data_IF_878837001991
#
_entry.id   IF_878837001991
#
_cell.length_a   1.000
_cell.length_b   1.000
_cell.length_c   1.000
_cell.angle_alpha   90.00
_cell.angle_beta   90.00
_cell.angle_gamma   90.00
#
_symmetry.space_group_name_H-M   'P 1'
#
loop_
_entity.id
_entity.type
_entity.pdbx_description
1 polymer ?
#
# COMPACT_ATOMS: atom_id res chain seq x y z
N UNK A 1 10.82 36.28 -26.54
CA UNK A 1 10.40 34.77 -25.61
C UNK A 1 11.47 34.06 -26.29
N UNK A 2 12.01 33.92 -27.49
CA UNK A 2 13.02 33.19 -28.60
C UNK A 2 14.31 32.78 -27.64
N UNK A 3 14.87 33.35 -27.39
CA UNK A 3 16.45 33.16 -27.33
C UNK A 3 16.74 32.73 -26.06
N UNK A 4 15.71 32.18 -25.07
CA UNK A 4 16.08 31.77 -23.57
C UNK A 4 16.29 30.12 -23.84
N UNK A 5 15.40 29.24 -25.01
CA UNK A 5 15.28 27.73 -25.12
C UNK A 5 16.92 27.14 -25.89
N UNK A 6 17.95 28.07 -26.40
CA UNK A 6 18.88 27.45 -27.20
C UNK A 6 20.02 27.82 -26.02
N UNK A 7 19.94 28.07 -24.76
CA UNK A 7 21.06 28.29 -23.87
C UNK A 7 20.86 26.94 -22.99
N UNK A 8 20.06 26.10 -22.93
CA UNK A 8 19.74 25.00 -22.20
C UNK A 8 20.07 23.68 -22.17
N UNK A 9 20.18 23.32 -24.13
CA UNK A 9 20.69 22.25 -24.74
C UNK A 9 22.07 22.66 -25.05
N UNK A 10 22.62 23.23 -24.75
CA UNK A 10 24.25 23.13 -24.55
C UNK A 10 25.36 22.96 -23.38
N UNK A 11 24.12 22.85 -22.29
CA UNK A 11 24.80 22.05 -21.25
C UNK A 11 25.07 20.82 -21.13
N UNK A 12 24.40 20.12 -21.57
CA UNK A 12 24.04 18.94 -21.30
C UNK A 12 25.16 17.99 -21.88
N UNK A 13 25.89 18.11 -22.80
CA UNK A 13 26.63 17.12 -23.57
C UNK A 13 28.28 17.77 -23.18
N UNK A 14 28.71 17.73 -21.78
CA UNK A 14 29.66 17.81 -21.76
C UNK A 14 29.90 17.29 -20.00
N UNK A 15 29.90 16.69 -19.40
CA UNK A 15 29.78 15.73 -18.15
C UNK A 15 29.60 13.72 -18.50
N UNK A 16 30.76 13.64 -19.88
CA UNK A 16 30.76 12.05 -19.43
C UNK A 16 32.34 11.97 -18.27
N UNK A 17 31.39 11.64 -17.00
CA UNK A 17 32.31 11.56 -15.97
C UNK A 17 32.67 9.88 -16.40
N UNK A 18 34.25 9.80 -16.60
CA UNK A 18 34.49 8.58 -16.58
C UNK A 18 34.19 8.24 -15.02
N UNK A 19 33.01 7.19 -14.84
CA UNK A 19 33.42 6.21 -13.38
C UNK A 19 34.34 5.20 -13.79
N UNK A 20 35.44 5.46 -13.33
CA UNK A 20 36.07 4.24 -12.96
C UNK A 20 35.26 3.27 -12.04
N UNK A 21 35.23 2.26 -12.41
CA UNK A 21 34.72 1.14 -11.70
C UNK A 21 35.73 1.11 -10.54
N UNK A 22 35.65 1.33 -9.35
CA UNK A 22 36.57 1.39 -8.53
C UNK A 22 36.15 -0.34 -7.92
N UNK A 23 37.34 -0.82 -8.09
CA UNK A 23 37.34 -2.33 -8.14
C UNK A 23 36.99 -2.28 -6.40
N UNK A 24 35.96 -2.70 -5.59
CA UNK A 24 35.79 -2.71 -4.82
C UNK A 24 35.98 -3.87 -4.25
N UNK A 25 37.17 -4.47 -3.44
CA UNK A 25 38.12 -5.88 -2.86
C UNK A 25 36.44 -6.52 -2.43
N UNK A 26 36.49 -7.94 -2.50
CA UNK A 26 35.43 -8.54 -1.98
C UNK A 26 35.31 -8.30 -0.42
N UNK A 27 34.45 -7.65 0.26
CA UNK A 27 34.60 -8.10 1.75
C UNK A 27 33.98 -8.79 2.46
N UNK A 28 34.99 -9.74 3.44
CA UNK A 28 34.52 -10.52 3.91
C UNK A 28 33.65 -9.86 5.93
N UNK A 29 33.08 -10.59 5.77
CA UNK A 29 32.00 -10.38 6.79
C UNK A 29 31.11 -10.99 7.88
N UNK A 30 32.19 -11.36 8.94
CA UNK A 30 31.94 -11.91 9.79
C UNK A 30 30.41 -11.79 10.31
N UNK A 31 29.47 -12.36 10.44
CA UNK A 31 28.44 -12.53 10.88
C UNK A 31 27.89 -13.43 12.25
N UNK A 32 27.23 -12.76 12.92
CA UNK A 32 26.97 -13.72 13.97
C UNK A 32 25.02 -13.73 14.19
N UNK A 33 24.42 -14.56 14.45
CA UNK A 33 23.01 -15.24 14.41
C UNK A 33 22.27 -13.65 14.60
N UNK A 34 22.78 -12.79 15.50
CA UNK A 34 21.92 -11.73 16.09
C UNK A 34 21.68 -10.75 15.31
N UNK A 35 23.15 -10.52 15.00
CA UNK A 35 23.65 -9.60 13.87
C UNK A 35 22.77 -9.80 12.15
N UNK A 36 22.59 -10.97 12.05
CA UNK A 36 22.08 -11.58 10.63
C UNK A 36 20.77 -11.14 10.90
N UNK A 37 20.08 -11.64 12.08
CA UNK A 37 18.19 -11.30 12.78
C UNK A 37 18.23 -9.67 12.27
N UNK A 38 19.06 -8.56 13.50
CA UNK A 38 19.11 -7.82 13.17
C UNK A 38 19.26 -6.60 12.07
N UNK A 39 19.60 -7.43 10.81
CA UNK A 39 20.27 -6.97 9.99
C UNK A 39 18.87 -7.52 8.53
N UNK A 40 18.48 -8.38 9.03
CA UNK A 40 17.26 -8.46 8.09
C UNK A 40 16.48 -7.96 8.34
N UNK A 41 15.85 -7.98 9.39
CA UNK A 41 14.59 -6.92 10.10
C UNK A 41 14.30 -5.00 9.74
N UNK A 42 16.42 -4.63 9.76
CA UNK A 42 16.43 -3.37 9.37
C UNK A 42 16.38 -3.44 7.53
N UNK A 43 16.84 -4.13 6.78
CA UNK A 43 16.93 -4.19 5.55
C UNK A 43 16.71 -5.01 4.14
N UNK A 44 15.50 -6.10 4.90
CA UNK A 44 14.89 -7.10 4.17
C UNK A 44 14.03 -6.49 3.82
N UNK A 45 13.73 -7.08 2.19
CA UNK A 45 12.65 -6.66 1.49
C UNK A 45 11.23 -6.78 2.26
N UNK A 46 11.05 -8.04 2.73
CA UNK A 46 10.19 -8.83 3.32
C UNK A 46 9.84 -7.48 4.51
N UNK A 47 10.49 -7.01 5.55
CA UNK A 47 10.46 -5.94 6.82
C UNK A 47 10.03 -4.95 6.03
N UNK A 48 10.93 -4.40 4.47
CA UNK A 48 10.52 -3.03 4.59
C UNK A 48 8.78 -3.36 3.96
N UNK A 49 8.27 -4.41 3.22
CA UNK A 49 6.64 -4.40 2.65
C UNK A 49 5.99 -4.72 3.71
N UNK A 50 6.24 -5.30 5.07
CA UNK A 50 5.57 -5.42 6.35
C UNK A 50 5.31 -3.88 6.97
N UNK A 51 6.60 -3.09 7.09
CA UNK A 51 6.60 -2.06 7.75
C UNK A 51 5.92 -0.74 6.27
N UNK A 52 5.67 -0.95 5.26
CA UNK A 52 4.91 -0.06 4.63
C UNK A 52 3.31 -0.65 4.61
N UNK A 53 2.62 -1.57 5.35
CA UNK A 53 1.17 -2.26 4.62
C UNK A 53 1.01 -1.73 6.59
N UNK A 54 1.72 -1.59 7.82
CA UNK A 54 1.24 -0.90 8.86
C UNK A 54 1.08 0.51 8.44
N UNK A 55 2.35 0.92 7.91
CA UNK A 55 1.96 2.56 7.68
C UNK A 55 0.96 2.87 6.66
N UNK A 56 0.36 1.88 5.61
CA UNK A 56 -0.92 2.29 5.11
C UNK A 56 -1.88 1.91 5.99
N UNK A 57 -2.01 1.26 6.73
CA UNK A 57 -3.14 1.18 7.76
C UNK A 57 -3.13 1.66 8.86
N UNK A 58 -2.18 2.73 8.95
CA UNK A 58 -2.15 3.81 10.08
C UNK A 58 -2.76 5.04 9.76
N UNK A 59 -2.25 5.24 8.19
CA UNK A 59 -2.70 6.67 7.26
C UNK A 59 -4.36 6.30 7.18
N UNK A 60 -4.50 4.65 6.86
CA UNK A 60 -6.24 5.02 6.44
C UNK A 60 -6.88 5.11 7.80
N UNK A 61 -6.40 4.31 9.07
CA UNK A 61 -6.91 4.86 10.32
C UNK A 61 -6.76 6.26 10.58
N UNK A 62 -5.77 7.33 10.40
CA UNK A 62 -5.86 8.79 10.63
C UNK A 62 -6.22 9.24 9.82
N UNK A 63 -7.23 8.82 8.30
CA UNK A 63 -7.85 9.46 7.82
C UNK A 63 -9.27 9.11 7.68
N UNK A 64 -9.77 8.50 8.66
CA UNK A 64 -10.81 7.81 9.10
C UNK A 64 -11.00 9.01 10.23
N UNK A 65 -10.36 9.27 11.19
CA UNK A 65 -10.54 10.06 11.94
C UNK A 65 -10.38 11.23 11.46
N UNK A 66 -9.62 11.66 10.52
CA UNK A 66 -9.66 13.04 10.00
C UNK A 66 -11.56 13.18 9.37
N UNK A 67 -11.69 12.42 8.64
CA UNK A 67 -13.10 12.64 8.25
C UNK A 67 -14.48 12.61 9.12
N UNK A 68 -14.40 12.51 10.58
CA UNK A 68 -15.07 12.86 11.56
C UNK A 68 -14.41 14.75 12.05
N UNK A 69 -13.60 15.38 11.24
CA UNK A 69 -13.35 16.72 11.63
C UNK A 69 -14.03 17.53 10.22
N UNK A 70 -15.08 18.69 10.54
CA UNK A 70 -14.74 19.86 9.61
C UNK A 70 -14.27 19.63 7.88
N UNK A 71 -14.36 19.58 7.30
CA UNK A 71 -14.15 19.79 6.28
C UNK A 71 -14.26 21.00 5.33
N UNK A 72 -13.26 21.52 5.11
CA UNK A 72 -13.53 22.88 3.71
C UNK A 72 -13.31 22.24 2.92
N UNK A 73 -14.17 22.61 1.49
CA UNK A 73 -13.50 22.04 0.55
C UNK A 73 -13.95 23.27 -0.93
N UNK A 74 -12.89 23.65 -1.44
CA UNK A 74 -13.21 24.66 -2.69
C UNK A 74 -13.72 23.90 -3.88
N UNK A 75 -14.76 24.12 -4.90
CA UNK A 75 -15.39 23.50 -6.07
C UNK A 75 -15.38 24.70 -7.36
N UNK A 76 -15.02 24.66 -8.05
CA UNK A 76 -14.91 25.72 -9.24
C UNK A 76 -15.13 24.87 -10.71
N UNK A 77 -15.58 25.27 -11.05
CA UNK A 77 -15.74 25.28 -12.88
C UNK A 77 -15.08 26.53 -13.63
N UNK A 78 -13.91 26.39 -14.29
CA UNK A 78 -13.26 27.57 -14.79
C UNK A 78 -12.23 27.24 -16.04
N UNK A 79 -12.84 27.96 -16.93
CA UNK A 79 -14.47 28.24 -17.53
C UNK A 79 -14.70 27.31 -18.13
N UNK A 80 -16.45 27.13 -18.01
CA UNK A 80 -17.52 26.60 -19.29
C UNK A 80 -17.75 27.13 -20.10
N UNK A 81 -17.95 26.93 -21.58
CA UNK A 81 -18.60 27.23 -22.88
C UNK A 81 -19.55 26.15 -22.94
N UNK A 82 -20.76 26.82 -23.52
CA UNK A 82 -21.53 25.64 -23.52
C UNK A 82 -22.57 26.82 -25.37
N UNK A 83 -22.51 26.23 -26.48
CA UNK A 83 -23.80 26.76 -27.31
C UNK A 83 -24.45 25.42 -27.90
N UNK A 84 -25.70 25.70 -27.39
CA UNK A 84 -26.51 24.58 -27.74
C UNK A 84 -27.84 25.95 -27.87
N UNK A 85 -29.14 24.99 -28.11
CA UNK A 85 -30.16 25.29 -28.92
C UNK A 85 -31.26 24.72 -27.30
N UNK A 86 -31.89 25.79 -26.89
CA UNK A 86 -32.88 24.96 -25.62
C UNK A 86 -34.08 25.54 -26.05
N UNK A 87 -34.85 24.65 -26.09
CA UNK A 87 -36.34 25.02 -26.72
C UNK A 87 -36.98 25.61 -25.18
N UNK A 88 -37.57 26.79 -25.74
CA UNK A 88 -38.30 27.89 -25.23
C UNK A 88 -39.39 28.15 -25.60
N UNK A 89 -40.54 28.17 -24.81
CA UNK A 89 -42.10 28.19 -24.73
C UNK A 89 -41.93 29.93 -24.35
N UNK A 90 -42.98 30.54 -25.92
CA UNK A 90 -43.12 31.46 -25.49
C UNK A 90 -45.03 32.00 -25.11
N UNK A 91 -45.38 33.26 -25.07
CA UNK A 91 -46.61 33.24 -24.29
C UNK A 91 -47.35 32.99 -24.87
N UNK A 92 -47.57 32.46 -25.98
CA UNK A 92 -48.64 32.09 -26.97
C UNK A 92 -48.83 30.45 -26.73
N UNK A 93 -47.98 29.61 -25.45
CA UNK A 93 -47.81 28.08 -25.88
C UNK A 93 -47.06 27.43 -26.84
N UNK A 94 -46.77 28.48 -27.92
CA UNK A 94 -45.58 28.04 -28.83
C UNK A 94 -44.05 27.60 -28.59
N UNK A 95 -43.59 26.85 -29.15
CA UNK A 95 -42.06 26.44 -28.31
C UNK A 95 -41.58 26.93 -29.83
N UNK A 96 -40.23 27.68 -29.68
CA UNK A 96 -39.14 27.77 -30.22
C UNK A 96 -37.81 27.43 -29.69
N UNK A 97 -36.96 27.64 -31.10
CA UNK A 97 -35.69 27.36 -30.30
C UNK A 97 -34.59 28.29 -30.11
N UNK A 98 -33.95 28.28 -28.78
CA UNK A 98 -33.34 29.92 -28.87
C UNK A 98 -32.00 28.96 -28.48
N UNK A 99 -30.91 29.43 -29.71
CA UNK A 99 -29.78 29.67 -29.30
C UNK A 99 -28.81 30.15 -28.21
N UNK A 100 -28.59 29.42 -27.32
CA UNK A 100 -27.96 29.64 -25.99
C UNK A 100 -26.24 29.90 -26.34
N UNK A 101 -25.41 30.96 -26.31
CA UNK A 101 -24.10 30.74 -26.17
C UNK A 101 -23.40 31.24 -24.88
N UNK A 102 -23.08 30.92 -23.90
CA UNK A 102 -23.02 30.94 -23.00
C UNK A 102 -21.60 30.44 -21.83
N UNK A 103 -20.73 31.63 -21.80
CA UNK A 103 -19.70 31.44 -21.02
C UNK A 103 -19.97 31.13 -19.40
N UNK A 104 -19.40 30.26 -18.36
CA UNK A 104 -19.77 29.96 -17.03
C UNK A 104 -18.49 30.25 -16.49
N UNK A 105 -18.35 30.81 -15.23
CA UNK A 105 -17.39 30.63 -14.01
C UNK A 105 -18.46 30.47 -13.15
N UNK A 106 -17.83 29.30 -12.08
CA UNK A 106 -18.59 28.79 -10.74
C UNK A 106 -17.52 28.81 -10.11
N UNK A 107 -17.60 29.33 -8.51
CA UNK A 107 -16.68 29.06 -7.16
C UNK A 107 -17.53 29.09 -6.23
N UNK A 108 -17.74 27.57 -5.56
CA UNK A 108 -18.17 27.53 -4.67
C UNK A 108 -17.34 26.91 -3.03
N UNK A 109 -17.36 27.19 -1.94
CA UNK A 109 -16.94 27.28 -0.62
C UNK A 109 -17.70 26.31 -0.35
N UNK A 110 -17.81 25.34 0.66
CA UNK A 110 -18.37 24.35 1.20
C UNK A 110 -17.40 23.74 2.50
N UNK A 111 -18.13 24.29 4.12
CA UNK A 111 -17.53 23.69 5.15
C UNK A 111 -18.68 22.79 5.44
N UNK A 112 -18.26 21.33 5.59
CA UNK A 112 -18.82 20.02 5.19
C UNK A 112 -18.80 19.17 7.10
N UNK A 113 -19.63 18.88 7.51
CA UNK A 113 -19.18 18.08 8.53
C UNK A 113 -20.32 16.80 8.79
N UNK A 114 -19.33 15.70 9.14
CA UNK A 114 -19.64 14.43 8.89
C UNK A 114 -20.92 14.37 10.52
N UNK A 115 -22.55 13.84 10.95
CA UNK A 115 -22.93 13.47 11.98
C UNK A 115 -23.03 12.31 12.44
N UNK A 116 -22.01 11.99 12.93
CA UNK A 116 -21.48 10.34 13.39
C UNK A 116 -22.84 10.24 14.71
N UNK A 117 -23.59 10.58 15.16
CA UNK A 117 -24.62 9.99 15.79
C UNK A 117 -25.55 10.12 14.89
N UNK A 118 -26.19 10.24 13.88
CA UNK A 118 -27.05 10.37 13.09
C UNK A 118 -26.96 9.64 11.58
N UNK A 119 -25.71 9.56 11.51
CA UNK A 119 -25.43 9.20 9.77
C UNK A 119 -25.99 10.50 9.15
N UNK A 120 -26.02 11.80 9.54
CA UNK A 120 -26.60 13.04 8.51
C UNK A 120 -25.15 13.53 8.27
N UNK A 121 -25.02 15.21 7.55
CA UNK A 121 -24.34 15.35 7.29
C UNK A 121 -25.02 17.23 7.22
N UNK A 122 -24.23 18.17 8.19
CA UNK A 122 -23.57 19.55 7.24
C UNK A 122 -23.21 20.12 6.66
N UNK A 123 -23.97 20.86 6.32
CA UNK A 123 -22.69 22.05 5.25
C UNK A 123 -22.81 23.33 5.20
N UNK A 124 -22.18 24.07 5.59
CA UNK A 124 -22.41 25.54 4.98
C UNK A 124 -21.43 25.97 4.23
N UNK A 125 -22.03 26.34 3.35
CA UNK A 125 -22.16 26.76 1.74
C UNK A 125 -22.08 28.37 1.53
N UNK A 126 -20.95 28.71 0.63
CA UNK A 126 -21.10 30.17 -0.23
C UNK A 126 -20.37 29.58 -1.54
N UNK A 127 -21.66 30.40 -2.15
CA UNK A 127 -21.22 30.65 -3.77
C UNK A 127 -21.44 31.76 -4.45
N UNK A 128 -20.41 31.30 -5.66
CA UNK A 128 -20.53 32.59 -6.64
C UNK A 128 -20.63 32.17 -8.54
N UNK A 129 -21.76 32.53 -8.89
CA UNK A 129 -21.95 32.06 -10.07
C UNK A 129 -21.53 33.33 -10.83
N UNK A 130 -20.87 33.26 -12.09
CA UNK A 130 -20.55 34.24 -13.26
C UNK A 130 -21.62 33.33 -14.27
N UNK A 131 -21.80 34.39 -15.14
CA UNK A 131 -22.52 33.87 -16.82
C UNK A 131 -22.32 34.98 -17.62
N UNK A 132 -22.17 34.89 -18.73
CA UNK A 132 -21.99 35.32 -19.64
C UNK A 132 -22.40 35.12 -20.88
N UNK A 133 -23.47 35.45 -21.54
CA UNK A 133 -24.24 35.45 -22.56
C UNK A 133 -23.62 36.14 -23.70
N UNK A 134 -23.37 35.19 -24.81
CA UNK A 134 -22.76 35.98 -25.90
C UNK A 134 -23.52 36.02 -27.22
N UNK A 135 -23.46 37.09 -28.19
CA UNK A 135 -23.99 36.81 -29.08
C UNK A 135 -24.93 38.41 -28.98
N UNK A 136 -25.89 38.32 -29.64
CA UNK A 136 -26.50 39.19 -29.98
C UNK A 136 -27.73 39.50 -28.85
N UNK A 137 -27.12 40.90 -28.34
CA UNK A 137 -27.44 40.66 -26.60
C UNK A 137 -26.86 39.95 -25.48
N UNK A 138 -25.97 40.39 -25.68
CA UNK A 138 -24.96 40.04 -24.82
C UNK A 138 -24.58 40.56 -23.36
N UNK A 139 -24.75 40.07 -21.88
CA UNK A 139 -24.71 40.84 -21.28
C UNK A 139 -23.88 39.91 -19.91
N UNK A 140 -23.62 40.29 -18.98
CA UNK A 140 -23.02 39.54 -17.57
C UNK A 140 -24.15 39.73 -16.69
N UNK A 141 -24.01 37.99 -15.95
CA UNK A 141 -25.04 37.83 -15.19
C UNK A 141 -24.44 37.56 -13.74
N UNK A 142 -24.53 37.45 -12.56
CA UNK A 142 -24.13 37.20 -11.28
C UNK A 142 -24.93 36.91 -10.50
N UNK A 143 -24.57 35.84 -9.98
CA UNK A 143 -25.55 34.88 -8.98
C UNK A 143 -24.54 34.91 -7.74
N UNK A 144 -25.05 34.89 -6.48
CA UNK A 144 -24.09 34.79 -5.25
C UNK A 144 -25.37 33.80 -4.55
N UNK A 145 -24.82 33.23 -3.37
CA UNK A 145 -25.03 32.34 -2.31
C UNK A 145 -23.94 33.06 -1.58
N UNK A 146 -24.28 34.16 -0.55
CA UNK A 146 -23.11 34.71 0.23
C UNK A 146 -22.73 33.48 1.91
N UNK A 147 -24.47 33.17 1.95
CA UNK A 147 -24.43 31.70 3.15
C UNK A 147 -25.46 31.01 2.87
N UNK A 148 -25.46 29.91 2.91
CA UNK A 148 -26.55 28.67 2.74
C UNK A 148 -25.83 27.77 3.49
N UNK A 149 -27.14 27.47 4.62
CA UNK A 149 -27.00 26.07 5.63
C UNK A 149 -27.76 24.72 4.81
N UNK A 150 -26.68 23.86 4.79
CA UNK A 150 -27.52 22.28 4.37
C UNK A 150 -27.76 21.29 5.06
N UNK A 151 -28.47 20.65 5.72
CA UNK A 151 -28.72 19.53 6.13
C UNK A 151 -28.90 18.03 5.19
N UNK A 152 -28.23 17.02 5.28
CA UNK A 152 -28.67 16.01 4.75
C UNK A 152 -28.66 14.77 5.66
N UNK A 153 -29.98 14.32 5.84
CA UNK A 153 -30.17 13.30 7.08
C UNK A 153 -31.04 12.58 6.10
N UNK A 154 -30.20 11.04 6.50
CA UNK A 154 -30.77 9.62 5.76
C UNK A 154 -31.79 9.12 7.72
N UNK A 155 -33.08 8.79 7.37
CA UNK A 155 -34.12 8.54 8.90
C UNK A 155 -34.13 6.84 8.88
N UNK A 156 -34.01 6.24 7.88
CA UNK A 156 -33.92 4.68 8.20
C UNK A 156 -32.83 4.04 6.98
N UNK A 157 -31.66 5.11 6.55
CA UNK A 157 -30.41 4.27 6.58
C UNK A 157 -30.13 3.95 7.43
N UNK A 158 -28.58 3.32 6.86
CA UNK A 158 -28.04 2.79 7.67
C UNK A 158 -26.59 3.59 8.51
N UNK A 159 -25.92 3.79 9.51
CA UNK A 159 -25.09 4.91 9.97
C UNK A 159 -23.81 4.65 9.41
N UNK A 160 -23.16 4.94 8.46
CA UNK A 160 -21.66 4.22 8.05
C UNK A 160 -21.17 4.43 8.90
N UNK A 161 -21.32 6.09 9.35
CA UNK A 161 -19.92 6.54 10.44
C UNK A 161 -19.87 5.65 11.84
N UNK A 162 -21.13 5.20 12.32
CA UNK A 162 -20.84 4.32 13.48
C UNK A 162 -20.58 3.45 13.41
N UNK A 163 -20.38 2.31 11.94
CA UNK A 163 -19.79 1.48 11.80
C UNK A 163 -18.60 0.99 11.35
N UNK A 164 -18.12 2.33 10.45
CA UNK A 164 -16.26 2.49 10.38
C UNK A 164 -15.91 3.12 11.82
N UNK A 165 -17.00 3.67 13.01
CA UNK A 165 -15.70 4.19 13.68
C UNK A 165 -15.47 2.32 14.59
N UNK A 166 -16.57 1.75 14.48
CA UNK A 166 -15.95 -0.02 15.35
C UNK A 166 -15.34 -0.99 14.36
N UNK A 167 -15.30 -0.72 12.93
CA UNK A 167 -14.58 -1.16 12.07
C UNK A 167 -13.17 -1.37 12.21
N UNK A 168 -12.51 0.51 11.73
CA UNK A 168 -11.34 1.25 11.66
C UNK A 168 -10.71 0.84 12.69
N UNK A 169 -10.98 1.03 14.12
CA UNK A 169 -9.90 0.35 15.21
C UNK A 169 -9.52 -1.12 14.77
N UNK A 170 -10.51 -1.57 14.77
CA UNK A 170 -10.35 -3.19 14.65
C UNK A 170 -9.20 -3.55 13.32
N UNK A 171 -9.37 -3.13 12.52
CA UNK A 171 -8.18 -3.22 11.15
C UNK A 171 -6.87 -2.29 11.42
N UNK A 172 -6.71 -1.44 12.01
CA UNK A 172 -5.67 -1.25 12.41
C UNK A 172 -5.16 -2.00 13.72
N UNK A 173 -5.49 -2.75 14.77
CA UNK A 173 -4.95 -3.55 15.32
C UNK A 173 -4.72 -4.78 14.64
N UNK A 174 -5.72 -5.45 13.96
CA UNK A 174 -5.03 -6.40 13.38
C UNK A 174 -3.92 -5.80 11.94
N UNK A 175 -3.68 -5.07 11.74
CA UNK A 175 -2.62 -4.49 10.89
C UNK A 175 -1.11 -4.22 11.95
N UNK A 176 -1.35 -4.45 12.94
CA UNK A 176 -0.07 -4.38 14.22
C UNK A 176 -0.04 -5.73 14.45
N UNK A 177 -0.93 -6.24 14.39
CA UNK A 177 -0.54 -7.81 14.97
C UNK A 177 0.04 -8.55 13.49
N UNK A 178 -0.43 -8.46 12.33
CA UNK A 178 0.61 -8.67 11.20
C UNK A 178 1.69 -8.33 10.68
N UNK A 179 2.26 -6.89 11.12
CA UNK A 179 3.04 -6.48 11.13
C UNK A 179 4.19 -7.07 12.01
N UNK A 180 3.52 -7.45 13.30
CA UNK A 180 4.73 -8.40 14.15
C UNK A 180 4.76 -9.43 13.90
N UNK A 181 4.17 -10.44 13.22
CA UNK A 181 3.70 -11.13 12.40
C UNK A 181 5.17 -11.72 11.74
N UNK A 182 4.85 -10.74 10.53
CA UNK A 182 5.62 -10.85 9.61
C UNK A 182 6.99 -10.59 10.18
N UNK A 183 7.32 -9.52 11.14
CA UNK A 183 8.69 -9.44 11.71
C UNK A 183 9.50 -10.75 12.22
N UNK A 184 8.48 -11.75 12.73
CA UNK A 184 8.84 -13.14 13.43
C UNK A 184 8.86 -14.15 12.20
N UNK A 185 8.45 -13.86 11.05
CA UNK A 185 8.23 -14.49 9.74
C UNK A 185 9.90 -14.68 8.98
N UNK A 186 10.30 -13.34 8.73
CA UNK A 186 11.82 -12.59 8.90
C UNK A 186 12.70 -13.08 9.49
N UNK A 187 12.43 -13.13 10.95
CA UNK A 187 13.32 -13.49 12.31
C UNK A 187 13.79 -15.03 11.78
N UNK A 188 12.25 -16.28 11.60
CA UNK A 188 12.53 -17.57 11.81
C UNK A 188 13.10 -17.96 10.21
N UNK A 189 13.34 -17.30 9.10
CA UNK A 189 13.19 -16.96 7.87
C UNK A 189 14.77 -16.97 7.48
N UNK A 190 15.52 -15.58 8.35
CA UNK A 190 16.90 -15.62 8.59
C UNK A 190 17.71 -17.10 9.34
N UNK A 191 17.04 -17.00 10.24
CA UNK A 191 17.67 -18.47 11.34
C UNK A 191 17.80 -19.36 10.00
N UNK A 192 16.75 -20.15 9.55
CA UNK A 192 16.46 -20.92 8.60
C UNK A 192 17.84 -20.78 7.62
N UNK A 193 17.91 -19.70 6.72
CA UNK A 193 18.81 -19.34 6.14
C UNK A 193 20.13 -19.29 6.38
N UNK A 194 20.59 -18.96 7.61
CA UNK A 194 22.13 -18.70 8.29
C UNK A 194 22.58 -20.20 8.40
N UNK A 195 21.80 -21.21 8.71
CA UNK A 195 21.90 -22.40 9.38
C UNK A 195 22.01 -23.31 8.16
N UNK A 196 21.38 -22.92 7.51
CA UNK A 196 21.55 -23.44 5.99
C UNK A 196 22.85 -23.43 5.55
N UNK A 197 23.46 -21.93 5.28
CA UNK A 197 24.19 -21.81 5.07
C UNK A 197 25.81 -22.47 5.75
N UNK A 198 25.54 -22.58 7.30
CA UNK A 198 26.70 -22.83 7.93
C UNK A 198 26.66 -24.41 7.96
N UNK A 199 25.45 -25.16 7.95
CA UNK A 199 25.81 -26.36 7.74
C UNK A 199 26.22 -27.19 5.60
N UNK A 200 25.94 -25.94 4.51
CA UNK A 200 27.02 -25.99 3.21
C UNK A 200 28.35 -25.92 3.94
N UNK A 201 28.95 -25.13 4.44
CA UNK A 201 29.91 -24.96 4.47
C UNK A 201 30.86 -26.28 5.65
N UNK A 202 30.02 -27.16 6.85
CA UNK A 202 31.00 -27.79 7.31
C UNK A 202 30.69 -29.31 6.25
N UNK A 203 29.45 -28.92 5.47
CA UNK A 203 29.32 -30.49 4.65
C UNK A 203 30.58 -29.96 3.24
N UNK A 204 30.79 -29.08 2.97
CA UNK A 204 31.95 -29.05 2.09
C UNK A 204 33.48 -29.28 2.87
N UNK A 205 33.50 -28.86 3.84
CA UNK A 205 34.69 -29.24 4.61
C UNK A 205 34.51 -30.64 4.61
N UNK A 206 34.39 -31.46 5.12
CA UNK A 206 33.99 -33.48 5.30
C UNK A 206 34.13 -33.70 3.99
N UNK A 207 33.32 -32.88 2.88
CA UNK A 207 33.89 -33.27 1.44
C UNK A 207 35.07 -33.28 0.97
N UNK A 208 35.59 -32.30 1.13
CA UNK A 208 37.25 -32.06 1.23
C UNK A 208 37.81 -33.18 1.86
N UNK A 209 37.70 -33.39 3.31
CA UNK A 209 38.51 -33.97 3.88
C UNK A 209 38.24 -35.38 3.38
N UNK A 210 37.04 -36.10 3.05
CA UNK A 210 37.00 -37.43 2.27
C UNK A 210 37.68 -37.46 0.83
N UNK A 211 37.51 -36.25 -0.01
CA UNK A 211 38.38 -36.73 -0.98
C UNK A 211 40.51 -36.53 -1.00
N UNK A 212 40.36 -35.88 0.72
CA UNK A 212 41.92 -36.18 0.87
C UNK A 212 42.32 -37.64 0.53
N UNK A 213 41.31 -38.22 1.72
CA UNK A 213 41.38 -39.88 2.24
C UNK A 213 41.49 -40.17 0.81
N UNK A 214 40.17 -40.32 -0.17
CA UNK A 214 39.95 -41.18 -1.18
C UNK A 214 41.58 -41.03 -1.63
N UNK A 215 42.15 -39.81 -2.06
CA UNK A 215 43.22 -39.58 -3.32
C UNK A 215 44.75 -40.25 -2.06
N UNK A 216 44.79 -39.93 -1.06
CA UNK A 216 45.94 -41.14 -0.39
C UNK A 216 45.75 -42.64 -0.15
N UNK A 217 44.02 -43.26 -0.43
CA UNK A 217 43.91 -44.24 -0.55
C UNK A 217 44.49 -44.48 -1.47
N UNK A 218 43.90 -43.99 -2.89
CA UNK A 218 44.50 -44.29 -4.14
C UNK A 218 46.25 -44.49 -4.75
N UNK A 219 46.61 -43.48 -3.82
CA UNK A 219 47.99 -43.18 -3.76
C UNK A 219 48.49 -44.48 -3.93
N UNK A 220 48.30 -44.95 -2.37
CA UNK A 220 48.85 -46.55 -1.64
C UNK A 220 48.76 -47.62 -2.60
N UNK A 221 47.60 -47.33 -3.15
CA UNK A 221 46.94 -48.72 -4.09
C UNK A 221 47.79 -48.36 -5.10
N UNK A 222 48.78 -47.27 -5.90
CA UNK A 222 49.25 -47.29 -7.34
C UNK A 222 50.48 -47.66 -6.70
N UNK A 223 51.20 -47.75 -5.26
CA UNK A 223 52.32 -48.28 -4.97
C UNK A 223 52.51 -49.49 -4.82
N UNK A 224 50.89 -49.98 -4.19
CA UNK A 224 50.59 -51.78 -3.56
C UNK A 224 50.69 -52.57 -4.96
N UNK A 225 50.13 -51.84 -5.98
CA UNK A 225 50.31 -52.50 -7.66
C UNK A 225 51.29 -52.92 -7.95
N UNK A 226 52.12 -51.89 -7.82
CA UNK A 226 53.75 -52.09 -8.29
C UNK A 226 54.32 -52.67 -7.78
N UNK A 227 54.10 -53.40 -6.40
CA UNK A 227 54.68 -54.71 -6.24
C UNK A 227 54.10 -55.54 -6.17
N UNK A 228 52.62 -55.84 -7.28
CA UNK A 228 52.00 -56.94 -7.39
C UNK A 228 50.99 -57.76 -6.08
N UNK A 229 50.90 -56.39 -4.93
CA UNK A 229 50.13 -56.74 -3.90
C UNK A 229 48.34 -56.64 -4.04
N UNK A 230 47.89 -55.96 -5.13
CA UNK A 230 46.43 -55.50 -5.25
C UNK A 230 46.37 -55.66 -6.84
N UNK A 231 44.97 -55.99 -6.83
CA UNK A 231 44.55 -56.59 -8.48
C UNK A 231 44.19 -55.07 -9.35
N UNK A 232 44.23 -54.93 -10.48
CA UNK A 232 44.09 -54.06 -11.43
C UNK A 232 42.26 -53.71 -11.21
N UNK A 233 41.78 -54.75 -10.66
CA UNK A 233 40.04 -54.27 -10.41
C UNK A 233 40.02 -53.35 -9.08
N UNK A 234 40.72 -53.89 -7.70
CA UNK A 234 40.64 -53.35 -6.92
C UNK A 234 41.54 -51.55 -7.31
N UNK A 235 42.51 -51.52 -7.87
CA UNK A 235 42.67 -50.05 -8.22
C UNK A 235 42.27 -49.10 -8.31
N UNK A 236 41.66 -49.70 -9.39
CA UNK A 236 40.04 -49.41 -10.69
C UNK A 236 39.08 -48.63 -9.72
N UNK A 237 38.77 -49.79 -8.81
CA UNK A 237 38.05 -49.42 -7.83
C UNK A 237 37.95 -48.26 -6.64
N UNK A 238 39.66 -48.06 -6.40
CA UNK A 238 40.14 -46.82 -5.47
C UNK A 238 39.98 -45.61 -6.58
N UNK A 239 40.67 -45.66 -7.55
CA UNK A 239 40.06 -44.28 -8.73
C UNK A 239 39.01 -44.25 -8.91
N UNK A 240 37.84 -44.89 -9.14
CA UNK A 240 36.73 -44.65 -9.14
C UNK A 240 35.82 -44.05 -7.88
N UNK A 241 36.44 -44.46 -6.58
CA UNK A 241 36.10 -43.42 -5.30
C UNK A 241 36.47 -42.32 -5.71
N UNK A 242 37.97 -41.98 -5.39
CA UNK A 242 38.52 -40.99 -5.51
C UNK A 242 37.94 -39.86 -6.14
N UNK A 243 37.44 -39.94 -7.50
CA UNK A 243 36.96 -39.89 -8.74
C UNK A 243 35.32 -39.20 -8.41
N UNK A 244 34.14 -40.22 -7.50
CA UNK A 244 33.14 -39.40 -6.65
C UNK A 244 33.36 -38.70 -5.62
N UNK A 245 34.53 -38.85 -4.74
CA UNK A 245 34.43 -38.21 -4.13
C UNK A 245 34.87 -36.59 -4.40
N UNK A 246 35.55 -36.59 -5.32
CA UNK A 246 35.90 -34.99 -6.62
C UNK A 246 34.42 -34.43 -6.79
N UNK A 247 33.63 -35.50 -7.31
CA UNK A 247 32.37 -34.94 -7.65
C UNK A 247 31.44 -34.66 -6.90
N UNK A 248 31.56 -35.09 -5.18
CA UNK A 248 30.54 -34.70 -4.06
C UNK A 248 31.37 -33.47 -3.72
N UNK A 249 32.61 -33.18 -3.70
CA UNK A 249 33.28 -31.88 -3.48
C UNK A 249 32.47 -30.54 -3.98
N UNK A 250 32.26 -30.74 -5.90
CA UNK A 250 32.05 -29.90 -6.64
C UNK A 250 30.51 -29.60 -6.39
N UNK A 251 29.67 -30.71 -5.78
CA UNK A 251 28.43 -30.49 -6.13
C UNK A 251 28.29 -29.87 -4.25
N UNK A 252 29.17 -29.90 -3.08
CA UNK A 252 29.20 -29.42 -2.06
C UNK A 252 29.42 -28.12 -2.27
N UNK A 253 30.21 -27.54 -3.18
CA UNK A 253 31.01 -26.27 -3.55
C UNK A 253 29.52 -25.65 -3.86
N UNK A 254 28.86 -26.24 -4.77
CA UNK A 254 27.45 -25.27 -5.61
C UNK A 254 26.56 -25.38 -4.34
N UNK A 255 26.42 -26.09 -4.07
CA UNK A 255 25.28 -25.34 -2.81
C UNK A 255 25.44 -24.41 -1.89
N UNK A 256 27.13 -24.76 -1.61
CA UNK A 256 27.62 -23.55 -0.32
C UNK A 256 27.19 -22.11 -1.20
N UNK A 257 27.81 -22.08 -2.62
CA UNK A 257 27.39 -20.79 -3.47
C UNK A 257 26.11 -20.69 -3.22
N UNK A 258 24.92 -21.46 -3.82
CA UNK A 258 23.36 -21.44 -3.24
C UNK A 258 22.97 -20.61 -2.18
N UNK A 259 23.45 -21.41 -1.08
CA UNK A 259 22.98 -21.23 0.32
C UNK A 259 23.26 -19.52 0.74
N UNK A 260 24.88 -19.42 0.40
CA UNK A 260 25.77 -17.93 0.32
C UNK A 260 24.61 -16.76 -0.29
N UNK A 261 24.41 -17.13 -1.51
CA UNK A 261 23.52 -16.55 -1.99
C UNK A 261 22.19 -15.89 -1.99
N UNK A 262 21.34 -17.20 -1.25
CA UNK A 262 20.14 -16.88 -0.88
C UNK A 262 20.07 -16.04 0.94
N UNK A 263 21.20 -16.28 1.55
CA UNK A 263 21.69 -15.48 3.15
C UNK A 263 21.77 -14.15 2.47
N UNK A 264 22.66 -13.82 1.57
CA UNK A 264 22.89 -12.45 1.19
C UNK A 264 21.99 -11.71 0.44
N UNK A 265 21.24 -12.11 -0.57
CA UNK A 265 19.84 -11.57 -1.40
C UNK A 265 18.92 -11.14 0.15
N UNK A 266 18.72 -12.07 1.15
CA UNK A 266 17.52 -11.76 1.58
C UNK A 266 18.05 -10.80 2.51
N UNK A 267 19.14 -10.24 3.44
CA UNK A 267 20.08 -9.80 3.81
C UNK A 267 20.05 -7.92 3.25
N UNK A 268 19.79 -8.00 1.84
CA UNK A 268 20.09 -6.83 0.88
C UNK A 268 21.54 -6.55 0.98
N UNK A 269 22.40 -7.26 0.81
CA UNK A 269 23.89 -7.46 0.91
C UNK A 269 24.51 -7.86 -0.56
N UNK A 270 25.41 -6.81 -0.95
CA UNK A 270 25.96 -6.98 -2.20
C UNK A 270 26.46 -8.27 -2.50
N UNK A 271 26.43 -8.59 -3.95
CA UNK A 271 26.89 -9.48 -4.87
C UNK A 271 28.49 -9.91 -4.15
N UNK A 272 29.27 -8.85 -4.05
CA UNK A 272 30.81 -9.34 -3.75
C UNK A 272 30.95 -9.58 -1.93
N UNK A 273 30.05 -9.18 -1.30
CA UNK A 273 29.98 -9.85 0.28
C UNK A 273 30.25 -10.76 0.51
N UNK A 274 31.32 -11.40 0.78
CA UNK A 274 31.28 -13.20 1.44
C UNK A 274 30.96 -13.04 2.51
N UNK A 275 29.87 -13.88 3.51
CA UNK A 275 29.32 -13.93 4.56
C UNK A 275 29.88 -14.95 4.91
N UNK A 276 30.94 -15.21 6.32
CA UNK A 276 31.18 -15.49 7.09
C UNK A 276 30.22 -16.17 8.62
N UNK A 277 29.60 -17.13 8.48
CA UNK A 277 28.76 -17.36 9.80
C UNK A 277 29.80 -17.89 10.89
N UNK A 278 29.20 -17.15 11.99
CA UNK A 278 29.66 -17.81 13.21
C UNK A 278 28.88 -18.73 13.93
N UNK A 279 29.58 -19.61 14.36
CA UNK A 279 28.86 -20.69 15.27
C UNK A 279 27.63 -20.09 16.84
N UNK A 280 26.85 -20.25 16.61
CA UNK A 280 26.36 -19.56 17.54
C UNK A 280 26.60 -20.50 18.93
N UNK A 281 26.80 -19.77 20.11
CA UNK A 281 26.98 -20.03 21.66
C UNK A 281 25.31 -21.01 21.46
N UNK A 282 25.83 -22.12 22.58
CA UNK A 282 24.69 -23.03 22.89
C UNK A 282 23.14 -22.46 23.53
N UNK A 283 21.85 -22.47 22.91
CA UNK A 283 20.80 -21.73 22.76
C UNK A 283 20.35 -22.82 24.38
N UNK A 284 20.33 -21.76 25.35
CA UNK A 284 19.29 -22.36 26.37
C UNK A 284 18.35 -23.00 26.35
N UNK A 285 17.52 -24.24 26.14
CA UNK A 285 15.79 -24.47 25.85
C UNK A 285 15.28 -23.56 27.18
N UNK A 286 14.44 -23.48 26.86
CA UNK A 286 12.82 -22.57 26.96
C UNK A 286 11.98 -23.28 27.27
N UNK A 287 11.62 -23.94 28.55
CA UNK A 287 10.32 -24.43 28.94
C UNK A 287 8.94 -23.48 28.76
N UNK A 288 8.21 -23.87 27.35
CA UNK A 288 7.15 -23.02 26.96
C UNK A 288 5.76 -23.66 27.75
N UNK A 289 5.38 -23.27 28.42
CA UNK A 289 3.79 -23.56 29.13
C UNK A 289 2.92 -22.88 27.83
N UNK A 290 2.30 -24.42 27.83
CA UNK A 290 0.97 -24.52 26.95
C UNK A 290 -0.30 -23.44 26.40
N UNK A 291 -0.25 -23.25 28.28
CA UNK A 291 -1.39 -22.44 28.75
C UNK A 291 -1.58 -21.25 28.27
N UNK A 292 -0.13 -20.55 28.75
CA UNK A 292 0.21 -19.07 28.45
C UNK A 292 0.79 -18.82 27.36
N UNK A 293 1.01 -19.86 26.24
CA UNK A 293 1.45 -19.66 24.96
C UNK A 293 -0.16 -19.55 23.97
N UNK A 294 -0.90 -20.45 24.26
CA UNK A 294 -2.59 -20.31 23.73
C UNK A 294 -2.96 -19.36 24.25
N UNK A 295 -2.90 -18.54 25.38
CA UNK A 295 -3.69 -17.53 25.55
C UNK A 295 -2.90 -16.08 25.05
N UNK A 296 -2.09 -16.31 24.75
CA UNK A 296 -1.14 -15.10 24.32
C UNK A 296 -0.99 -15.13 22.55
N UNK A 297 -1.33 -16.06 22.13
CA UNK A 297 -1.75 -16.16 20.87
C UNK A 297 -2.91 -15.99 20.40
N UNK A 298 -4.33 -16.50 21.00
CA UNK A 298 -5.02 -15.50 20.84
C UNK A 298 -5.32 -14.29 21.19
N UNK A 299 -4.93 -13.49 22.06
CA UNK A 299 -4.82 -11.74 22.10
C UNK A 299 -4.00 -11.73 21.17
N UNK A 300 -2.80 -12.32 20.78
CA UNK A 300 -2.49 -10.93 19.84
C UNK A 300 -2.22 -12.08 18.27
N UNK A 301 -3.32 -12.71 17.98
CA UNK A 301 -2.98 -12.97 16.45
C UNK A 301 -3.64 -12.41 15.49
N UNK A 302 -3.47 -11.86 14.62
CA UNK A 302 -3.68 -11.15 13.25
C UNK A 302 -4.83 -12.22 12.85
N UNK A 303 -5.15 -13.26 12.85
CA UNK A 303 -6.34 -13.71 12.30
C UNK A 303 -7.33 -13.80 13.35
N UNK A 304 -7.75 -13.44 14.46
CA UNK A 304 -8.45 -13.47 15.41
C UNK A 304 -9.00 -12.19 15.60
N UNK A 305 -8.16 -11.20 14.95
CA UNK A 305 -8.73 -9.67 14.51
C UNK A 305 -8.90 -9.37 13.35
N UNK A 306 -8.99 -10.41 12.43
CA UNK A 306 -9.50 -11.01 11.08
C UNK A 306 -10.82 -11.00 11.06
N UNK A 307 -10.73 -11.72 11.85
CA UNK A 307 -12.58 -12.89 12.22
C UNK A 307 -13.34 -11.71 12.75
N UNK A 308 -12.65 -10.98 13.85
CA UNK A 308 -13.85 -10.07 14.49
C UNK A 308 -14.05 -9.27 13.77
N UNK A 309 -13.30 -8.17 12.69
CA UNK A 309 -13.54 -7.71 11.86
C UNK A 309 -14.37 -7.82 10.79
N UNK A 310 -14.14 -8.84 10.07
CA UNK A 310 -14.92 -10.00 9.34
C UNK A 310 -16.31 -9.74 9.72
N UNK A 311 -16.25 -9.83 10.91
CA UNK A 311 -17.78 -10.40 11.80
C UNK A 311 -18.67 -8.73 11.78
N UNK A 312 -17.64 -8.00 12.28
CA UNK A 312 -18.48 -6.52 11.83
C UNK A 312 -18.84 -5.78 10.76
N UNK A 313 -18.02 -6.21 9.53
CA UNK A 313 -18.59 -6.01 8.23
C UNK A 313 -19.30 -6.65 7.62
N UNK A 314 -19.66 -8.16 7.81
CA UNK A 314 -20.76 -8.90 7.47
C UNK A 314 -22.11 -8.12 8.18
N UNK A 315 -22.20 -7.91 9.63
CA UNK A 315 -23.06 -7.16 10.28
C UNK A 315 -23.12 -6.22 9.64
N UNK A 316 -22.68 -4.84 9.37
CA UNK A 316 -22.89 -4.04 8.08
C UNK A 316 -22.93 -3.77 7.10
N UNK A 317 -22.62 -5.04 6.25
CA UNK A 317 -23.71 -5.32 5.01
C UNK A 317 -24.69 -5.67 5.48
N UNK A 318 -25.09 -6.21 5.82
CA UNK A 318 -26.36 -6.32 6.76
C UNK A 318 -27.56 -5.68 7.34
N UNK A 319 -26.90 -4.56 7.79
CA UNK A 319 -27.42 -3.71 8.31
C UNK A 319 -27.93 -2.74 7.10
N UNK A 320 -27.02 -2.68 6.36
CA UNK A 320 -26.99 -1.57 5.03
C UNK A 320 -27.82 -1.94 4.10
N UNK A 321 -28.04 -3.54 3.77
CA UNK A 321 -29.13 -4.30 2.95
C UNK A 321 -30.15 -4.18 3.77
N UNK A 322 -30.66 -4.21 4.89
CA UNK A 322 -32.12 -3.60 5.65
C UNK A 322 -32.15 -2.28 5.44
N UNK A 323 -31.22 -1.37 5.73
CA UNK A 323 -31.23 0.24 5.74
C UNK A 323 -31.71 0.53 4.00
N UNK A 324 -31.31 -0.19 2.74
CA UNK A 324 -31.91 0.43 1.76
C UNK A 324 -32.84 -0.45 1.18
N UNK A 325 -33.67 -0.90 2.11
CA UNK A 325 -34.93 -1.44 1.55
C UNK A 325 -35.82 -0.84 1.80
N UNK A 326 -35.64 0.62 2.74
CA UNK A 326 -36.44 1.06 3.50
C UNK A 326 -35.27 2.95 3.30
N UNK A 327 -34.82 3.78 2.27
CA UNK A 327 -34.02 4.47 2.34
C UNK A 327 -35.36 6.10 2.45
N UNK A 328 -35.03 6.46 3.46
CA UNK A 328 -35.76 7.84 2.86
C UNK A 328 -34.48 9.21 3.70
N UNK A 329 -34.49 9.89 2.95
CA UNK A 329 -33.61 10.90 2.97
C UNK A 329 -34.24 12.66 3.28
N UNK A 330 -34.04 12.87 4.61
CA UNK A 330 -34.41 14.66 4.43
C UNK A 330 -33.32 15.31 4.21
N UNK A 331 -33.73 16.48 3.50
CA UNK A 331 -32.68 17.42 2.47
C UNK A 331 -33.76 18.34 2.95
N UNK A 332 -32.56 19.44 4.07
CA UNK A 332 -33.07 20.92 3.96
C UNK A 332 -31.94 22.15 3.66
N UNK A 333 -32.50 23.20 3.10
CA UNK A 333 -31.39 23.91 3.19
C UNK A 333 -31.94 25.46 3.25
N UNK A 334 -31.16 26.05 4.00
CA UNK A 334 -31.69 27.60 3.98
C UNK A 334 -30.40 28.35 3.80
N UNK A 335 -31.06 29.64 3.45
CA UNK A 335 -29.66 30.51 2.98
C UNK A 335 -30.16 32.04 2.56
N UNK A 336 -29.14 32.83 1.79
CA UNK A 336 -29.64 34.33 1.32
C UNK A 336 -29.05 34.01 -0.20
N UNK A 337 -29.88 34.00 -1.49
CA UNK A 337 -29.25 34.16 -2.42
C UNK A 337 -29.76 35.94 -3.28
N UNK A 338 -28.51 36.30 -4.22
CA UNK A 338 -28.59 37.12 -4.83
C UNK A 338 -28.44 37.14 -6.27
N UNK A 339 -28.85 37.58 -7.39
CA UNK A 339 -28.71 38.28 -8.61
C UNK A 339 -28.70 39.40 -9.01
N UNK A 340 -27.72 39.93 -9.87
CA UNK A 340 -27.34 41.68 -10.53
C UNK A 340 -26.75 40.87 -11.68
N UNK A 341 -26.78 42.15 -12.56
CA UNK A 341 -26.31 42.22 -13.72
C UNK A 341 -24.38 42.69 -13.18
N UNK A 342 -24.52 43.08 -12.24
CA UNK A 342 -23.04 43.90 -11.51
C UNK A 342 -22.98 42.43 -10.16
N UNK A 343 -21.38 42.70 -10.03
CA UNK A 343 -20.86 41.50 -9.10
C UNK A 343 -21.05 42.11 -7.95
N UNK A 344 -21.56 43.72 -7.38
CA UNK A 344 -21.93 44.21 -6.38
C UNK A 344 -23.13 44.11 -6.03
N UNK A 345 -24.36 44.15 -7.24
CA UNK A 345 -25.66 43.75 -6.81
C UNK A 345 -25.97 42.76 -6.73
N UNK A 346 -25.34 41.51 -6.89
CA UNK A 346 -25.54 40.23 -6.14
C UNK A 346 -25.44 39.55 -4.83
N UNK A 347 -25.07 40.79 -3.93
CA UNK A 347 -24.95 40.75 -2.84
C UNK A 347 -25.70 41.52 -2.32
N UNK A 348 -26.72 42.63 -3.08
CA UNK A 348 -27.41 43.62 -2.61
C UNK A 348 -28.45 43.99 -3.71
N UNK A 349 -30.12 43.54 -3.37
CA UNK A 349 -30.67 42.96 -2.10
C UNK A 349 -30.36 41.59 -2.11
N UNK A 350 -30.20 41.12 -1.08
CA UNK A 350 -30.45 39.41 -0.75
C UNK A 350 -32.00 38.68 -0.73
N UNK A 351 -32.20 37.54 -1.32
CA UNK A 351 -33.77 37.09 -1.23
C UNK A 351 -33.53 36.05 -0.13
N UNK A 352 -34.69 35.42 0.40
CA UNK A 352 -34.54 34.12 1.14
C UNK A 352 -34.55 33.01 0.06
N UNK A 353 -33.54 31.81 0.76
CA UNK A 353 -33.80 30.72 -0.33
C UNK A 353 -34.04 29.41 0.45
N UNK A 354 -34.82 29.15 0.45
CA UNK A 354 -35.32 27.85 1.59
C UNK A 354 -36.33 27.10 0.88
N UNK A 355 -35.44 25.75 1.07
CA UNK A 355 -36.15 24.23 0.07
C UNK A 355 -36.08 23.44 1.22
N UNK A 356 -36.80 22.86 1.35
CA UNK A 356 -37.13 21.33 1.91
C UNK A 356 -37.93 20.26 1.37
N UNK A 357 -37.05 19.26 1.27
CA UNK A 357 -37.13 18.10 0.09
C UNK A 357 -37.39 16.47 1.42
N UNK A 358 -38.15 16.31 1.05
CA UNK A 358 -38.24 14.69 1.56
C UNK A 358 -38.32 13.41 0.23
N UNK A 359 -36.92 12.72 0.40
CA UNK A 359 -37.03 11.98 -1.05
C UNK A 359 -36.63 10.87 0.11
N UNK A 360 -37.79 10.04 -0.75
CA UNK A 360 -38.46 8.35 -0.36
C UNK A 360 -37.71 7.49 -1.72
N UNK A 361 -36.46 6.59 -1.40
CA UNK A 361 -36.14 5.50 -1.92
C UNK A 361 -36.26 3.90 -2.04
N UNK A 362 -37.75 3.53 -2.54
CA UNK A 362 -37.98 2.17 -2.03
C UNK A 362 -37.60 1.08 -3.06
N UNK A 363 -36.65 -0.04 -3.13
CA UNK A 363 -36.63 -0.59 -4.44
C UNK A 363 -37.75 -1.38 -4.56
N UNK A 364 -38.35 -1.33 -5.50
CA UNK A 364 -40.08 -2.17 -6.31
C UNK A 364 -39.41 -3.75 -6.43
N UNK A 365 -38.46 -4.13 -7.00
CA UNK A 365 -37.80 -5.06 -7.46
C UNK A 365 -36.54 -5.62 -7.67
N UNK A 366 -35.89 -6.01 -6.46
CA UNK A 366 -34.68 -6.68 -6.52
C UNK A 366 -34.32 -7.90 -6.94
N UNK A 367 -33.61 -8.08 -8.15
CA UNK A 367 -33.84 -9.82 -9.17
C UNK A 367 -32.28 -10.23 -8.64
N UNK A 368 -32.13 -10.57 -7.10
CA UNK A 368 -31.14 -11.38 -6.89
C UNK A 368 -30.45 -11.12 -5.32
#
# INVERSE_FOLDING_TARGET
MKRIWILCLIYTIGVCDNSYAEEVEARTVSLSLTDAIRLAQMQSVDAAVALNELKTAYWEYRTHKAEQLPEVIFTGTLPSYSKQYSKYQQSDGAYTYVQNNVLGLNGEISIEQNIALTGGKIALNTSLDFTRQLGKGAYNEFMSVPVSLTLTQPIFGVNDQKWKRRIEPVRYEEAKAAFMESVEEVTITTITHYFNLLLAEDNLEVCKQNLENANKLYEIAIAKRKIGHISEIELMQLKQSALQAKGKVTEAQSSLNSMMFQLRSFLGLSERDRIEPVLPEAITGVRLDYQQVLARAQENNSFSKNILRRQLEADYDVATAKGNQRSINLFASVGYTGKDLSFSGAYNPLKDNQVVEVGVSIPILGLG
#
